data_IF_712230240620
#
_entry.id   IF_712230240620
#
_cell.length_a   1.000
_cell.length_b   1.000
_cell.length_c   1.000
_cell.angle_alpha   90.00
_cell.angle_beta   90.00
_cell.angle_gamma   90.00
#
_symmetry.space_group_name_H-M   'P 1'
#
loop_
_entity.id
_entity.type
_entity.pdbx_description
1 polymer ?
#
# COMPACT_ATOMS: atom_id res chain seq x y z
N UNK A 1 -30.74 1.60 18.99
CA UNK A 1 -31.57 1.20 17.87
C UNK A 1 -30.99 1.70 16.32
N UNK A 2 -31.37 3.20 16.53
CA UNK A 2 -31.16 3.58 15.12
C UNK A 2 -29.71 3.57 14.47
N UNK A 3 -28.29 3.87 15.39
CA UNK A 3 -27.32 3.31 14.74
C UNK A 3 -26.45 2.16 14.59
N UNK A 4 -27.25 0.88 15.14
CA UNK A 4 -27.14 -0.39 14.58
C UNK A 4 -27.57 -0.43 12.89
N UNK A 5 -29.00 0.54 13.06
CA UNK A 5 -29.44 -0.14 11.48
C UNK A 5 -28.44 1.02 10.45
N UNK A 6 -28.06 1.84 10.91
CA UNK A 6 -26.86 2.67 10.32
C UNK A 6 -25.53 2.10 9.99
N UNK A 7 -25.42 1.21 10.48
CA UNK A 7 -24.03 0.33 10.69
C UNK A 7 -24.20 -0.55 9.37
N UNK A 8 -25.51 -1.46 9.92
CA UNK A 8 -25.53 -1.80 8.42
C UNK A 8 -25.65 -1.44 7.18
N UNK A 9 -26.19 -0.13 6.99
CA UNK A 9 -26.41 0.41 6.10
C UNK A 9 -24.86 0.53 4.88
N UNK A 10 -24.22 1.49 5.93
CA UNK A 10 -22.85 1.39 5.64
C UNK A 10 -21.84 0.33 5.01
N UNK A 11 -22.29 -0.77 5.73
CA UNK A 11 -21.43 -1.95 4.92
C UNK A 11 -21.75 -2.68 4.00
N UNK A 12 -23.12 -2.29 3.65
CA UNK A 12 -23.95 -2.66 2.49
C UNK A 12 -22.63 -2.96 1.06
N UNK A 13 -23.43 -3.91 0.48
CA UNK A 13 -22.63 -3.78 -1.18
C UNK A 13 -22.65 -2.90 -1.53
N UNK A 14 -23.72 -2.01 -2.02
CA UNK A 14 -23.90 -1.58 -2.97
C UNK A 14 -23.25 0.11 -2.00
N UNK A 15 -22.40 -0.16 -0.80
CA UNK A 15 -22.06 1.54 -0.25
C UNK A 15 -21.13 2.07 -1.03
N UNK A 16 -20.31 1.23 -1.67
CA UNK A 16 -19.09 1.63 -2.49
C UNK A 16 -19.43 1.91 -4.24
N UNK A 17 -21.30 1.90 -4.55
CA UNK A 17 -21.22 2.22 -5.82
C UNK A 17 -21.11 3.49 -6.16
N UNK A 18 -20.37 3.81 -7.51
CA UNK A 18 -20.20 5.18 -7.98
C UNK A 18 -19.68 6.47 -6.77
N UNK A 19 -18.61 5.91 -5.52
CA UNK A 19 -18.34 6.76 -4.70
C UNK A 19 -16.52 6.83 -5.25
N UNK A 20 -15.71 7.62 -4.67
CA UNK A 20 -14.46 7.13 -4.90
C UNK A 20 -13.80 6.68 -3.64
N UNK A 21 -13.98 5.93 -3.28
CA UNK A 21 -13.77 4.58 -2.04
C UNK A 21 -12.93 3.45 -3.16
N UNK A 22 -11.72 3.25 -2.66
CA UNK A 22 -11.15 2.26 -3.32
C UNK A 22 -10.02 2.98 -5.02
N UNK A 23 -10.87 4.14 -5.07
CA UNK A 23 -9.95 4.96 -5.97
C UNK A 23 -9.60 6.10 -5.62
N UNK A 24 -9.68 7.08 -4.60
CA UNK A 24 -9.20 8.24 -4.09
C UNK A 24 -9.17 8.38 -2.72
N UNK A 25 -9.82 7.77 -1.83
CA UNK A 25 -10.10 7.53 -0.61
C UNK A 25 -10.12 5.93 -0.39
N UNK A 26 -9.00 6.09 0.86
CA UNK A 26 -9.50 4.47 1.55
C UNK A 26 -8.01 4.03 1.00
N UNK A 27 -7.95 2.43 0.98
CA UNK A 27 -6.97 1.40 0.68
C UNK A 27 -7.18 1.17 -0.81
N UNK A 28 -5.88 1.82 -1.49
CA UNK A 28 -6.42 1.37 -2.99
C UNK A 28 -6.49 -0.09 -3.85
N UNK A 29 -7.48 0.39 -4.69
CA UNK A 29 -7.76 -1.02 -5.44
C UNK A 29 -7.22 -1.14 -6.58
N UNK A 30 -6.79 -2.51 -6.80
CA UNK A 30 -6.59 -3.27 -8.07
C UNK A 30 -4.93 -3.00 -8.41
N UNK A 31 -4.25 -3.07 -6.74
CA UNK A 31 -2.73 -3.39 -7.47
C UNK A 31 -2.48 -4.55 -5.92
N UNK A 32 -1.78 -5.70 -6.56
CA UNK A 32 -1.05 -6.69 -5.43
C UNK A 32 -0.16 -6.09 -4.16
N UNK A 33 0.10 -4.22 -4.58
CA UNK A 33 1.06 -4.11 -3.60
C UNK A 33 0.13 -2.46 -3.34
N UNK A 34 -1.01 -2.95 -2.99
CA UNK A 34 -2.03 -1.77 -2.49
C UNK A 34 -1.61 -0.87 -1.31
N UNK A 35 -0.71 -1.68 -0.04
CA UNK A 35 -0.09 -0.96 0.34
C UNK A 35 0.85 0.21 0.68
N UNK A 36 1.71 -0.44 -0.37
CA UNK A 36 2.64 0.90 -0.87
C UNK A 36 2.06 1.89 -1.56
N UNK A 37 0.76 1.38 -2.26
CA UNK A 37 0.29 2.46 -3.15
C UNK A 37 -0.37 3.71 -2.34
N UNK A 38 -1.05 3.08 -1.36
CA UNK A 38 -1.81 3.85 -0.52
C UNK A 38 -1.46 4.62 0.29
N UNK A 39 0.15 3.88 0.53
CA UNK A 39 0.85 4.88 1.62
C UNK A 39 1.66 6.18 0.98
N UNK A 40 1.94 5.94 -0.67
CA UNK A 40 2.48 6.63 -1.65
C UNK A 40 1.92 7.98 -1.67
N UNK A 41 0.26 7.36 -2.08
CA UNK A 41 -0.80 8.95 -2.42
C UNK A 41 -1.01 9.13 -1.03
N UNK A 42 -0.91 9.41 0.27
CA UNK A 42 -0.84 9.77 1.12
C UNK A 42 0.42 10.80 1.14
N UNK A 43 1.40 9.93 1.07
CA UNK A 43 2.91 11.02 1.33
C UNK A 43 2.77 12.22 0.13
N UNK A 44 2.09 11.83 -1.05
CA UNK A 44 1.98 12.86 -2.38
C UNK A 44 1.20 13.90 -1.61
N UNK A 45 -0.08 13.72 -1.44
CA UNK A 45 -1.12 14.32 -0.24
C UNK A 45 -0.36 15.30 0.93
N UNK A 46 0.54 14.95 1.07
CA UNK A 46 1.60 15.67 2.05
C UNK A 46 1.81 14.98 3.37
N UNK A 47 1.50 13.97 3.53
CA UNK A 47 1.49 13.26 5.02
C UNK A 47 2.63 13.12 5.50
N UNK A 48 3.08 12.37 6.38
CA UNK A 48 4.61 12.01 6.88
C UNK A 48 4.16 10.72 7.96
N UNK A 49 5.25 10.10 7.66
CA UNK A 49 5.10 8.60 8.20
C UNK A 49 6.11 8.49 9.37
N UNK A 50 6.20 7.86 10.85
CA UNK A 50 7.06 7.85 11.79
C UNK A 50 6.94 6.27 11.88
N UNK A 51 8.13 6.08 11.84
CA UNK A 51 8.87 4.42 12.07
C UNK A 51 9.58 4.50 13.73
N UNK A 52 9.00 3.68 14.86
CA UNK A 52 9.24 3.65 15.77
C UNK A 52 9.62 2.15 16.02
N UNK A 53 10.96 2.19 16.82
CA UNK A 53 11.03 1.09 17.39
C UNK A 53 11.32 1.13 18.79
N UNK A 54 10.51 -0.17 19.57
CA UNK A 54 10.44 -0.08 20.97
C UNK A 54 11.24 -1.73 21.33
N UNK A 55 11.85 -1.33 22.54
CA UNK A 55 12.41 -2.58 23.38
C UNK A 55 11.30 -2.73 24.70
N UNK A 56 10.75 -3.85 24.83
CA UNK A 56 10.97 -4.93 23.90
C UNK A 56 9.76 -4.69 22.23
N UNK A 57 10.01 -5.57 21.64
CA UNK A 57 8.77 -5.59 20.45
C UNK A 57 7.72 -5.60 20.71
N UNK A 58 6.80 -4.28 20.59
CA UNK A 58 5.29 -4.30 20.57
C UNK A 58 4.47 -5.32 19.49
N UNK A 59 4.97 -5.40 18.51
CA UNK A 59 4.03 -6.75 17.70
C UNK A 59 5.37 -7.84 17.09
N UNK A 60 4.88 -8.73 17.38
CA UNK A 60 5.46 -10.45 17.53
C UNK A 60 4.44 -10.77 16.35
N UNK A 61 5.11 -11.64 15.46
CA UNK A 61 4.62 -12.58 14.32
C UNK A 61 5.28 -13.63 13.84
N UNK A 62 4.35 -15.12 13.62
CA UNK A 62 5.25 -15.92 12.91
C UNK A 62 5.86 -16.09 11.52
N UNK A 63 7.00 -16.30 11.15
CA UNK A 63 7.84 -16.46 10.07
C UNK A 63 7.12 -18.36 9.58
N UNK A 64 7.04 -17.81 7.85
CA UNK A 64 6.92 -18.98 7.27
C UNK A 64 8.05 -20.12 7.51
N UNK A 65 7.37 -21.14 7.82
CA UNK A 65 8.86 -22.37 8.08
C UNK A 65 9.54 -23.00 6.61
N UNK A 66 8.66 -22.74 5.82
CA UNK A 66 8.43 -23.67 4.75
C UNK A 66 9.28 -22.86 3.56
N UNK A 67 9.96 -23.30 2.56
CA UNK A 67 11.03 -22.40 1.61
C UNK A 67 9.89 -22.09 0.49
N UNK A 68 8.81 -23.20 0.24
CA UNK A 68 8.24 -22.80 -0.97
C UNK A 68 7.47 -21.13 -0.69
N UNK A 69 6.44 -21.76 0.23
CA UNK A 69 5.57 -20.38 0.98
C UNK A 69 6.40 -19.26 0.83
N UNK A 70 7.79 -19.30 1.48
CA UNK A 70 8.48 -18.09 0.84
C UNK A 70 8.90 -17.35 -0.18
N UNK A 71 9.04 -18.65 -0.95
CA UNK A 71 9.46 -17.64 -2.67
C UNK A 71 8.16 -17.15 -3.11
N UNK A 72 7.35 -18.27 -2.64
CA UNK A 72 5.50 -17.10 -2.87
C UNK A 72 5.16 -16.11 -2.85
N UNK A 73 6.14 -15.58 -1.37
CA UNK A 73 5.64 -14.58 -1.04
C UNK A 73 6.70 -13.64 -1.32
N UNK A 74 7.86 -13.95 -1.98
CA UNK A 74 8.58 -12.66 -3.01
C UNK A 74 8.49 -12.85 -3.90
N UNK A 75 8.04 -13.41 -4.73
CA UNK A 75 7.20 -13.52 -5.88
C UNK A 75 6.20 -12.47 -6.00
N UNK A 76 4.90 -12.75 -5.14
CA UNK A 76 4.25 -11.49 -5.19
C UNK A 76 4.80 -10.03 -4.57
N UNK A 77 5.97 -9.96 -4.00
CA UNK A 77 6.16 -8.54 -4.03
C UNK A 77 6.79 -8.36 -5.36
N UNK A 78 7.56 -8.81 -5.89
CA UNK A 78 8.37 -8.48 -6.87
C UNK A 78 7.35 -8.34 -7.85
N UNK A 79 6.29 -9.00 -8.29
CA UNK A 79 5.27 -8.79 -9.22
C UNK A 79 4.53 -7.46 -9.09
N UNK A 80 3.97 -7.30 -7.53
CA UNK A 80 3.45 -5.83 -7.39
C UNK A 80 4.38 -4.97 -7.41
N UNK A 81 5.40 -5.19 -7.27
CA UNK A 81 6.75 -3.81 -7.28
C UNK A 81 7.02 -3.59 -9.11
N UNK A 82 6.79 -4.57 -9.72
CA UNK A 82 6.83 -4.45 -11.48
C UNK A 82 5.07 -3.72 -11.49
N UNK A 83 3.99 -4.07 -11.18
CA UNK A 83 2.99 -3.24 -11.41
C UNK A 83 3.02 -1.74 -10.94
N UNK A 84 3.65 -1.62 -9.85
CA UNK A 84 3.34 0.01 -8.86
C UNK A 84 5.03 0.84 -10.11
N UNK A 85 5.39 -0.05 -11.01
CA UNK A 85 6.23 0.63 -12.10
C UNK A 85 5.72 0.88 -13.22
N UNK A 86 5.26 0.11 -13.48
CA UNK A 86 4.02 0.63 -14.86
C UNK A 86 2.56 1.52 -14.40
N UNK A 87 2.36 1.36 -13.47
CA UNK A 87 1.09 1.79 -12.77
C UNK A 87 1.13 3.56 -13.00
N UNK A 88 0.05 3.95 -13.13
CA UNK A 88 -0.08 5.68 -12.78
C UNK A 88 0.49 6.55 -11.86
N UNK A 89 0.52 5.35 -10.35
CA UNK A 89 1.57 5.73 -9.20
C UNK A 89 3.11 5.31 -9.37
N UNK A 90 3.40 5.61 -10.24
CA UNK A 90 5.00 5.78 -10.59
C UNK A 90 5.83 6.48 -9.74
N UNK A 91 6.59 6.93 -9.12
CA UNK A 91 7.54 7.66 -8.08
C UNK A 91 7.97 8.52 -9.08
N UNK A 92 8.04 8.23 -10.23
CA UNK A 92 8.82 9.51 -11.48
C UNK A 92 7.92 10.39 -11.49
N UNK A 93 6.77 9.86 -11.28
CA UNK A 93 5.35 10.95 -12.03
C UNK A 93 5.38 11.66 -10.42
N UNK A 94 5.75 11.75 -9.68
CA UNK A 94 5.39 11.91 -7.63
C UNK A 94 5.11 13.34 -7.88
N UNK A 95 4.10 13.86 -7.48
CA UNK A 95 4.03 15.84 -7.27
C UNK A 95 5.38 16.33 -6.35
N UNK A 96 5.05 17.63 -6.22
CA UNK A 96 5.84 18.62 -5.89
C UNK A 96 6.03 18.92 -4.22
N UNK A 97 4.98 17.82 -3.81
CA UNK A 97 5.23 17.82 -2.52
C UNK A 97 5.97 16.25 -1.39
N UNK A 98 6.13 15.73 -2.81
CA UNK A 98 6.63 14.60 -1.78
C UNK A 98 8.47 14.95 -1.78
N UNK A 99 9.58 14.72 -0.61
CA UNK A 99 10.70 14.99 -1.10
C UNK A 99 11.42 14.13 -1.82
N UNK A 100 12.89 15.13 -2.43
CA UNK A 100 13.00 13.94 -3.40
C UNK A 100 13.93 12.76 -3.32
N UNK A 101 14.54 12.87 -1.86
CA UNK A 101 15.26 11.20 -1.60
C UNK A 101 14.03 10.62 -1.28
N UNK A 102 13.02 10.84 -0.70
CA UNK A 102 11.85 9.88 -0.67
C UNK A 102 11.37 9.51 -1.84
N UNK A 103 10.98 10.19 -3.05
CA UNK A 103 10.79 9.84 -4.38
C UNK A 103 11.78 8.63 -4.73
N UNK A 104 13.08 9.24 -4.47
CA UNK A 104 14.00 7.82 -4.77
C UNK A 104 13.88 6.58 -4.20
N UNK A 105 13.61 6.92 -2.79
CA UNK A 105 13.51 5.47 -1.84
C UNK A 105 12.23 5.06 -2.92
N UNK A 106 10.89 5.71 -3.23
CA UNK A 106 9.71 4.54 -3.57
C UNK A 106 10.32 4.45 -5.16
N UNK A 107 10.89 4.78 -5.80
CA UNK A 107 11.66 4.57 -7.14
C UNK A 107 12.33 3.13 -6.57
N UNK A 108 13.74 3.06 -5.78
CA UNK A 108 13.95 1.71 -5.37
C UNK A 108 13.24 0.82 -5.39
N UNK A 109 11.98 0.96 -4.79
CA UNK A 109 10.94 0.27 -4.56
C UNK A 109 10.06 -0.80 -5.38
N UNK A 110 10.21 -0.04 -6.35
CA UNK A 110 9.86 -0.20 -8.06
C UNK A 110 10.79 -1.01 -8.95
N UNK A 111 12.13 -0.51 -8.65
CA UNK A 111 13.36 -1.34 -9.40
C UNK A 111 14.01 -2.58 -8.51
N UNK A 112 13.49 -2.73 -7.63
CA UNK A 112 14.60 -3.72 -7.05
C UNK A 112 14.14 -4.73 -7.36
N UNK A 113 12.89 -5.55 -8.21
CA UNK A 113 13.00 -6.76 -8.95
C UNK A 113 13.67 -7.00 -10.26
N UNK A 114 14.03 -5.52 -10.80
CA UNK A 114 15.18 -5.76 -12.04
C UNK A 114 16.43 -5.53 -11.69
N UNK A 115 16.45 -5.66 -10.70
CA UNK A 115 18.43 -5.70 -10.08
C UNK A 115 19.03 -6.86 -10.06
N UNK A 116 17.89 -8.35 -9.82
CA UNK A 116 18.06 -9.49 -9.75
C UNK A 116 18.84 -10.55 -11.15
#
# INVERSE_FOLDING_TARGET
YATVSEAVNVISCWYEDKTEWGMSIGWVYGSVTEDVVTGFRMHEKGWRSFYCVTEPDAFRGTAPINLTDRLHQVLRWATGSVEIFFSRNNAVLAGRKLKFLQRISYLNVGIYPFTS
#
